data_IF_703004629745
#
_entry.id   IF_703004629745
#
_cell.length_a   1.000
_cell.length_b   1.000
_cell.length_c   1.000
_cell.angle_alpha   90.00
_cell.angle_beta   90.00
_cell.angle_gamma   90.00
#
_symmetry.space_group_name_H-M   'P 1'
#
loop_
_entity.id
_entity.type
_entity.pdbx_description
1 polymer ?
#
# COMPACT_ATOMS: atom_id res chain seq x y z
N UNK A 1 25.69 -16.52 35.32
CA UNK A 1 24.51 -17.02 34.45
C UNK A 1 24.66 -15.44 33.80
N UNK A 2 25.52 -15.79 32.55
CA UNK A 2 25.68 -14.41 31.39
C UNK A 2 24.87 -14.22 30.48
N UNK A 3 24.22 -12.95 30.51
CA UNK A 3 23.01 -12.60 29.55
C UNK A 3 23.46 -12.78 27.82
N UNK A 4 22.80 -13.53 26.98
CA UNK A 4 22.43 -12.59 25.79
C UNK A 4 22.31 -12.02 25.24
N UNK A 5 23.44 -11.05 25.15
CA UNK A 5 23.18 -9.66 24.31
C UNK A 5 22.50 -9.91 22.87
N UNK A 6 21.61 -9.52 22.53
CA UNK A 6 20.65 -9.71 21.23
C UNK A 6 21.43 -8.51 20.23
N UNK A 7 22.25 -9.33 19.00
CA UNK A 7 22.59 -8.15 18.22
C UNK A 7 21.57 -7.83 16.95
N UNK A 8 21.18 -6.42 17.59
CA UNK A 8 20.35 -5.68 16.64
C UNK A 8 21.47 -5.06 15.13
N UNK A 9 20.93 -5.95 13.94
CA UNK A 9 21.45 -5.23 13.10
C UNK A 9 21.14 -4.02 12.61
N UNK A 10 22.28 -3.64 12.99
CA UNK A 10 22.50 -2.11 12.98
C UNK A 10 23.24 -2.08 11.29
N UNK A 11 21.86 -1.23 10.63
CA UNK A 11 21.95 -1.03 9.50
C UNK A 11 22.55 0.50 9.43
N UNK A 12 24.15 0.39 9.80
CA UNK A 12 24.48 1.48 9.95
C UNK A 12 24.04 2.24 9.11
N UNK A 13 23.72 3.75 9.62
CA UNK A 13 23.41 4.99 9.37
C UNK A 13 24.09 5.73 8.42
N UNK A 14 24.39 5.54 7.08
CA UNK A 14 25.49 5.74 6.07
C UNK A 14 24.80 7.09 5.59
N UNK A 15 24.75 7.87 6.18
CA UNK A 15 24.16 8.98 5.64
C UNK A 15 25.02 9.73 4.66
N UNK A 16 24.74 10.11 2.83
CA UNK A 16 25.46 11.35 2.42
C UNK A 16 25.88 11.57 2.99
N UNK A 17 27.50 12.21 2.69
CA UNK A 17 27.96 13.20 3.06
C UNK A 17 27.15 14.44 2.90
N UNK A 18 27.09 14.53 1.15
CA UNK A 18 26.38 15.58 0.51
C UNK A 18 25.36 14.75 0.05
N UNK A 19 23.91 16.06 0.01
CA UNK A 19 22.60 15.48 -0.65
C UNK A 19 23.09 15.99 -1.64
N UNK A 20 22.18 15.41 -2.99
CA UNK A 20 21.83 16.14 -4.14
C UNK A 20 21.05 17.18 -4.35
N UNK A 21 20.99 18.55 -5.12
CA UNK A 21 20.17 19.49 -4.52
C UNK A 21 18.88 19.34 -5.36
N UNK A 22 18.10 19.96 -4.33
CA UNK A 22 16.45 19.80 -4.75
C UNK A 22 16.29 19.51 -6.22
N UNK A 23 17.00 20.17 -7.52
CA UNK A 23 16.53 19.99 -8.76
C UNK A 23 17.23 19.23 -9.24
N UNK A 24 17.79 18.23 -8.30
CA UNK A 24 18.48 17.11 -9.48
C UNK A 24 17.52 15.72 -9.30
N UNK A 25 17.44 15.63 -10.66
CA UNK A 25 16.51 14.31 -11.30
C UNK A 25 16.95 13.17 -11.49
N UNK A 26 18.34 13.36 -11.88
CA UNK A 26 18.71 11.48 -11.72
C UNK A 26 18.54 10.70 -10.42
N UNK A 27 18.24 9.34 -10.91
CA UNK A 27 18.05 8.26 -10.25
C UNK A 27 19.21 7.82 -8.85
N UNK A 28 20.22 8.50 -9.38
CA UNK A 28 21.53 7.69 -8.58
C UNK A 28 22.54 8.60 -8.58
N UNK A 29 23.23 9.13 -7.86
CA UNK A 29 24.05 10.15 -8.10
C UNK A 29 25.24 9.61 -6.77
N UNK A 30 26.42 10.58 -7.15
CA UNK A 30 27.88 9.86 -6.24
C UNK A 30 28.11 11.15 -5.49
N UNK A 31 28.38 11.12 -4.36
CA UNK A 31 28.45 11.97 -3.30
C UNK A 31 30.47 12.55 -4.05
N UNK A 32 30.64 13.29 -2.79
CA UNK A 32 32.05 14.10 -2.95
C UNK A 32 33.05 12.58 -2.45
N UNK A 33 32.91 11.62 -2.00
CA UNK A 33 33.73 10.82 -0.95
C UNK A 33 33.35 9.44 -2.55
N UNK A 34 32.98 9.87 -3.14
CA UNK A 34 33.07 8.59 -4.47
C UNK A 34 32.08 7.64 -4.55
N UNK A 35 31.12 7.88 -3.26
CA UNK A 35 29.82 6.80 -2.94
C UNK A 35 28.85 6.94 -3.77
N UNK A 36 28.48 5.61 -4.27
CA UNK A 36 27.13 6.32 -4.93
C UNK A 36 26.05 5.64 -4.38
N UNK A 37 24.72 6.43 -4.08
CA UNK A 37 23.51 7.09 -3.77
C UNK A 37 22.13 6.45 -5.03
N UNK A 38 21.28 5.73 -3.86
CA UNK A 38 19.98 6.12 -5.27
C UNK A 38 18.79 6.55 -4.12
N UNK A 39 18.10 6.95 -5.24
CA UNK A 39 16.21 7.55 -4.89
C UNK A 39 16.25 6.81 -4.53
N UNK A 40 15.64 6.60 -3.00
CA UNK A 40 14.45 5.77 -2.50
C UNK A 40 13.39 7.27 -2.15
N UNK A 41 11.76 6.44 -2.26
CA UNK A 41 10.81 7.36 -1.80
C UNK A 41 9.77 6.71 -2.60
N UNK A 42 8.73 7.29 -1.64
CA UNK A 42 7.33 7.10 -1.71
C UNK A 42 6.35 8.61 -1.74
N UNK A 43 5.05 8.50 -1.85
CA UNK A 43 4.87 9.92 -1.56
C UNK A 43 5.43 11.27 -1.22
N UNK A 44 6.57 12.03 -2.55
CA UNK A 44 7.20 12.88 -2.24
C UNK A 44 8.06 13.22 -1.16
N UNK A 45 8.05 12.27 -0.18
CA UNK A 45 9.53 11.92 0.46
C UNK A 45 10.82 10.81 -0.02
N UNK A 46 12.31 12.14 -0.71
CA UNK A 46 12.92 11.38 -0.66
C UNK A 46 14.02 11.19 0.17
N UNK A 47 14.19 9.69 0.02
CA UNK A 47 15.54 8.67 1.02
C UNK A 47 16.69 8.65 -0.15
N UNK A 48 18.04 8.99 0.27
CA UNK A 48 18.98 8.29 -0.56
C UNK A 48 19.88 7.41 0.36
N UNK A 49 19.86 5.86 -0.44
CA UNK A 49 19.81 4.77 -0.03
C UNK A 49 21.11 4.16 -0.13
N UNK A 50 22.01 4.21 0.33
CA UNK A 50 23.17 3.59 -0.01
C UNK A 50 23.34 2.39 -1.37
N UNK A 51 24.22 2.62 -2.37
CA UNK A 51 24.71 1.19 -3.08
C UNK A 51 25.67 0.75 -2.51
N UNK A 52 25.28 -1.03 -1.94
CA UNK A 52 26.15 -1.81 -1.18
C UNK A 52 26.44 -2.87 -2.30
N UNK A 53 27.76 -3.84 -2.35
CA UNK A 53 27.67 -5.11 -3.09
C UNK A 53 26.99 -6.03 -2.43
N UNK A 54 27.37 -7.25 -2.80
CA UNK A 54 26.02 -8.40 -2.46
C UNK A 54 27.24 -8.65 -0.59
N UNK A 55 28.19 -8.22 -0.62
CA UNK A 55 29.42 -8.31 0.53
C UNK A 55 28.71 -7.38 1.47
N UNK A 56 28.31 -6.73 1.55
CA UNK A 56 27.55 -5.40 1.89
C UNK A 56 28.43 -4.03 2.37
N UNK A 57 29.54 -3.84 0.90
CA UNK A 57 30.56 -3.40 1.13
C UNK A 57 29.66 -2.05 0.18
N UNK A 58 29.97 -0.99 0.42
CA UNK A 58 29.54 0.39 -0.10
C UNK A 58 30.19 0.42 -1.56
N UNK A 59 29.55 0.63 -2.84
CA UNK A 59 30.12 1.27 -3.94
C UNK A 59 30.70 2.71 -4.06
N UNK A 60 32.07 2.56 -3.55
CA UNK A 60 32.92 4.09 -3.89
C UNK A 60 34.17 3.77 -4.91
N UNK A 61 34.54 4.90 -5.10
CA UNK A 61 35.87 5.02 -5.76
C UNK A 61 34.90 5.52 -7.66
N UNK A 62 34.10 6.09 -7.34
CA UNK A 62 33.03 6.59 -8.60
C UNK A 62 33.32 8.38 -8.58
N UNK A 63 33.64 8.48 -10.47
CA UNK A 63 33.77 9.94 -10.39
C UNK A 63 33.06 10.78 -9.55
N UNK A 64 32.88 11.98 -8.57
CA UNK A 64 31.78 12.38 -8.09
C UNK A 64 30.31 13.23 -9.22
N UNK A 65 29.02 12.84 -8.80
CA UNK A 65 28.47 13.82 -9.66
C UNK A 65 28.34 15.19 -9.60
N UNK A 66 28.70 15.30 -8.97
CA UNK A 66 28.66 17.17 -8.71
C UNK A 66 30.52 17.29 -8.02
N UNK A 67 30.76 17.97 -8.96
CA UNK A 67 31.65 19.30 -8.43
C UNK A 67 31.33 20.21 -7.77
N UNK A 68 31.67 20.37 -6.30
CA UNK A 68 31.43 21.12 -5.50
C UNK A 68 31.28 22.05 -5.80
N UNK A 69 29.33 22.89 -5.35
CA UNK A 69 29.17 24.51 -5.31
C UNK A 69 27.98 23.74 -4.36
N UNK A 70 28.23 24.48 -2.99
CA UNK A 70 27.46 23.93 -1.79
C UNK A 70 26.57 24.97 -1.98
N UNK A 71 25.36 24.61 -2.34
CA UNK A 71 24.23 26.01 -1.54
C UNK A 71 23.99 26.36 -0.07
N UNK A 72 23.80 27.41 0.59
CA UNK A 72 23.99 27.99 1.40
C UNK A 72 23.08 26.90 2.93
N UNK A 73 23.00 26.77 3.98
CA UNK A 73 22.11 25.90 4.74
C UNK A 73 20.71 26.98 5.09
N UNK A 74 19.60 26.78 4.53
CA UNK A 74 18.63 27.38 5.45
C UNK A 74 18.04 26.42 7.07
N UNK A 75 17.63 27.84 7.90
CA UNK A 75 18.12 27.00 8.81
C UNK A 75 16.76 26.37 9.31
N UNK A 76 16.49 25.29 10.63
CA UNK A 76 15.03 24.48 10.60
C UNK A 76 14.20 25.33 11.56
N UNK A 77 13.08 25.43 10.81
CA UNK A 77 11.48 25.81 11.61
C UNK A 77 11.37 24.62 12.68
N UNK A 78 11.03 25.06 13.64
CA UNK A 78 10.47 24.38 14.78
C UNK A 78 9.23 23.58 14.71
N UNK A 79 9.16 22.55 14.89
CA UNK A 79 7.93 21.74 15.25
C UNK A 79 7.64 21.16 16.27
N UNK A 80 6.76 22.01 16.67
CA UNK A 80 5.69 21.61 18.25
C UNK A 80 4.75 20.76 17.90
N UNK A 81 5.54 19.76 19.05
CA UNK A 81 5.11 18.85 19.62
C UNK A 81 3.57 18.54 20.23
N UNK A 82 2.80 18.06 20.31
CA UNK A 82 1.43 18.15 20.54
C UNK A 82 1.39 16.39 20.64
N UNK A 83 1.37 16.29 22.28
CA UNK A 83 0.49 14.90 22.62
C UNK A 83 -0.71 14.43 22.90
N UNK A 84 -0.94 13.94 22.61
CA UNK A 84 -2.84 13.29 23.04
C UNK A 84 -2.52 12.46 23.75
N UNK A 85 -3.73 12.86 25.69
CA UNK A 85 -3.52 11.53 27.13
C UNK A 85 -4.98 11.03 26.59
N UNK A 86 -5.00 9.64 26.76
CA UNK A 86 -6.24 8.68 26.21
C UNK A 86 -7.20 9.08 27.66
N UNK A 87 -8.51 8.90 26.96
CA UNK A 87 -9.51 8.26 27.88
C UNK A 87 -10.91 7.70 27.20
N UNK A 88 -10.65 6.25 27.85
CA UNK A 88 -11.52 5.03 27.49
C UNK A 88 -13.37 5.80 27.76
N UNK A 89 -13.89 4.59 27.13
CA UNK A 89 -15.13 3.39 27.80
C UNK A 89 -16.70 3.55 26.81
N UNK A 90 -16.12 1.98 26.17
CA UNK A 90 -17.13 1.51 26.64
C UNK A 90 -18.70 1.47 26.33
N UNK A 91 -19.90 0.86 26.39
CA UNK A 91 -19.69 -0.67 25.59
C UNK A 91 -21.16 -0.76 24.66
N UNK A 92 -21.04 -2.41 24.11
CA UNK A 92 -22.11 -3.30 23.64
C UNK A 92 -23.79 -2.67 24.37
N UNK A 93 -24.95 -3.32 23.94
CA UNK A 93 -24.74 -4.73 22.60
C UNK A 93 -26.10 -4.53 21.55
N UNK A 94 -25.69 -5.20 20.46
CA UNK A 94 -27.09 -5.60 19.82
C UNK A 94 -27.93 -6.05 20.31
N UNK A 95 -29.52 -5.81 19.56
CA UNK A 95 -30.04 -6.69 19.76
C UNK A 95 -31.04 -7.14 17.94
N UNK A 96 -30.55 -8.34 17.52
CA UNK A 96 -31.20 -8.67 16.21
C UNK A 96 -32.74 -9.01 16.11
N UNK A 97 -33.22 -8.83 15.27
CA UNK A 97 -34.53 -9.78 14.86
C UNK A 97 -34.74 -10.02 13.36
N UNK A 98 -35.01 -11.50 13.02
CA UNK A 98 -35.35 -11.88 11.94
C UNK A 98 -35.88 -11.69 10.62
N UNK A 99 -35.22 -12.23 9.98
CA UNK A 99 -35.74 -12.15 8.13
C UNK A 99 -36.78 -13.82 8.04
N UNK A 100 -37.73 -13.00 6.56
CA UNK A 100 -38.40 -14.05 6.30
C UNK A 100 -38.07 -14.05 4.31
N UNK A 101 -38.03 -14.98 4.26
CA UNK A 101 -37.53 -15.24 2.66
C UNK A 101 -38.68 -15.29 2.07
N UNK A 102 -38.23 -14.94 0.17
CA UNK A 102 -39.48 -14.40 -0.57
C UNK A 102 -40.20 -16.20 -1.61
N UNK A 103 -41.16 -15.52 -2.08
CA UNK A 103 -42.14 -16.45 -3.39
C UNK A 103 -41.47 -15.97 -4.46
N UNK A 104 -41.38 -16.52 -5.66
CA UNK A 104 -41.05 -16.48 -6.97
C UNK A 104 -41.97 -15.88 -7.92
N UNK A 105 -40.89 -15.32 -8.87
CA UNK A 105 -41.95 -14.46 -9.52
C UNK A 105 -41.04 -14.36 -11.06
N UNK A 106 -40.98 -14.79 -12.60
CA UNK A 106 -40.52 -15.10 -13.77
C UNK A 106 -39.22 -14.62 -14.26
N UNK A 107 -38.82 -15.06 -15.04
CA UNK A 107 -37.47 -14.45 -15.73
C UNK A 107 -38.06 -14.14 -16.84
N UNK A 108 -38.26 -12.92 -17.15
CA UNK A 108 -37.90 -12.53 -18.47
C UNK A 108 -36.58 -12.24 -19.01
N UNK A 109 -36.31 -12.57 -20.42
CA UNK A 109 -34.65 -12.40 -20.71
C UNK A 109 -34.84 -10.81 -21.73
N UNK A 110 -33.62 -10.07 -20.40
CA UNK A 110 -33.10 -8.96 -21.06
C UNK A 110 -31.80 -8.58 -21.89
N UNK A 111 -31.48 -8.77 -22.82
CA UNK A 111 -30.27 -8.54 -23.43
C UNK A 111 -29.27 -7.60 -22.29
N UNK A 112 -27.94 -7.87 -22.06
CA UNK A 112 -27.17 -7.20 -20.95
C UNK A 112 -26.72 -5.87 -21.76
N UNK A 113 -27.55 -4.80 -22.04
CA UNK A 113 -27.09 -3.38 -21.94
C UNK A 113 -25.70 -3.26 -20.71
N UNK A 114 -24.80 -3.59 -20.40
CA UNK A 114 -24.54 -3.20 -19.24
C UNK A 114 -24.03 -1.99 -18.75
N UNK A 115 -25.26 -1.24 -18.74
CA UNK A 115 -25.68 -0.29 -17.25
C UNK A 115 -25.26 -0.44 -15.54
N UNK A 116 -23.83 -0.47 -15.42
CA UNK A 116 -23.95 -1.06 -14.25
C UNK A 116 -25.60 -0.26 -13.62
N UNK A 117 -25.43 -1.32 -12.88
CA UNK A 117 -26.68 -0.96 -11.46
C UNK A 117 -26.06 0.06 -10.30
N UNK A 118 -26.28 1.56 -10.40
CA UNK A 118 -25.64 2.01 -9.30
C UNK A 118 -26.46 1.68 -8.27
N UNK A 119 -26.06 1.10 -6.79
CA UNK A 119 -26.56 0.85 -5.96
C UNK A 119 -26.26 1.77 -4.75
N UNK A 120 -27.32 2.48 -4.21
CA UNK A 120 -27.04 3.74 -2.60
C UNK A 120 -27.32 2.79 -1.70
N UNK A 121 -26.59 3.07 -0.80
CA UNK A 121 -27.41 2.35 0.31
C UNK A 121 -28.62 2.23 0.76
N UNK A 122 -29.41 3.28 0.53
CA UNK A 122 -30.93 2.87 0.90
C UNK A 122 -31.48 1.69 0.00
N UNK A 123 -30.87 1.44 -1.53
CA UNK A 123 -31.46 0.90 -2.18
C UNK A 123 -30.65 -0.81 -2.04
N UNK A 124 -29.43 -0.75 -1.72
CA UNK A 124 -28.67 -1.57 -1.77
C UNK A 124 -29.51 -3.53 -0.94
N UNK A 125 -30.06 -3.16 0.20
CA UNK A 125 -30.69 -4.50 0.53
C UNK A 125 -31.80 -5.08 -0.43
N UNK A 126 -32.67 -4.32 -1.09
CA UNK A 126 -33.74 -4.98 -2.21
C UNK A 126 -32.93 -4.96 -3.17
N UNK A 127 -31.56 -4.65 -3.66
CA UNK A 127 -31.12 -5.17 -4.80
C UNK A 127 -29.83 -6.56 -3.99
N UNK A 128 -30.20 -7.39 -2.90
CA UNK A 128 -29.51 -8.56 -2.64
C UNK A 128 -28.07 -7.72 -2.28
N UNK A 129 -27.86 -7.12 -2.01
CA UNK A 129 -26.49 -6.70 -1.71
C UNK A 129 -26.08 -7.07 0.12
N UNK A 130 -25.81 -8.29 0.11
CA UNK A 130 -24.94 -8.39 1.28
C UNK A 130 -24.10 -8.04 1.74
N UNK A 131 -23.71 -7.78 3.72
CA UNK A 131 -22.53 -7.57 3.70
C UNK A 131 -20.46 -7.85 3.29
N UNK A 132 -21.24 -9.43 3.35
CA UNK A 132 -20.01 -10.69 2.95
C UNK A 132 -19.84 -10.64 1.94
N UNK A 133 -20.35 -9.84 0.91
CA UNK A 133 -20.49 -9.99 -0.46
C UNK A 133 -18.96 -9.45 -1.21
N UNK A 134 -18.36 -9.84 -2.01
CA UNK A 134 -17.36 -9.84 -2.64
C UNK A 134 -17.36 -8.46 -3.48
N UNK A 135 -16.43 -7.54 -3.14
CA UNK A 135 -16.21 -6.23 -3.88
C UNK A 135 -14.51 -5.72 -4.57
N UNK A 136 -14.67 -5.26 -5.49
CA UNK A 136 -13.76 -5.17 -6.11
C UNK A 136 -13.50 -3.45 -6.40
N UNK A 137 -12.45 -2.49 -6.45
CA UNK A 137 -12.07 -1.54 -6.93
C UNK A 137 -12.15 -1.65 -8.86
N UNK A 138 -12.94 -0.92 -9.23
CA UNK A 138 -13.34 -0.99 -10.22
C UNK A 138 -12.21 -0.92 -11.48
N UNK A 139 -11.26 0.31 -11.31
CA UNK A 139 -9.88 0.31 -12.10
C UNK A 139 -9.02 -1.74 -11.92
N UNK A 140 -9.37 -2.22 -10.83
CA UNK A 140 -8.98 -3.18 -10.78
C UNK A 140 -9.66 -4.56 -11.18
N UNK A 141 -10.78 -4.60 -11.14
CA UNK A 141 -11.18 -5.50 -12.33
C UNK A 141 -11.34 -5.37 -14.04
N UNK A 142 -11.51 -3.78 -14.23
CA UNK A 142 -10.64 -3.55 -15.91
C UNK A 142 -9.86 -4.07 -15.87
N UNK A 143 -8.54 -4.08 -15.29
CA UNK A 143 -7.03 -4.86 -15.71
C UNK A 143 -7.52 -6.52 -15.69
N UNK A 144 -7.87 -6.63 -14.54
CA UNK A 144 -7.88 -8.29 -13.88
C UNK A 144 -8.83 -9.05 -15.00
N UNK A 145 -9.65 -8.61 -16.19
CA UNK A 145 -9.96 -9.69 -17.38
C UNK A 145 -9.21 -9.54 -18.06
N UNK A 146 -8.09 -8.97 -18.02
CA UNK A 146 -7.03 -9.59 -19.03
C UNK A 146 -6.41 -10.89 -18.84
N UNK A 147 -6.44 -10.67 -17.62
CA UNK A 147 -5.51 -12.01 -16.55
C UNK A 147 -6.34 -13.47 -16.09
N UNK A 148 -7.17 -12.87 -16.61
CA UNK A 148 -8.36 -14.18 -16.13
C UNK A 148 -8.48 -15.28 -16.95
N UNK A 149 -8.12 -14.51 -18.38
CA UNK A 149 -8.46 -15.77 -19.43
C UNK A 149 -7.03 -16.18 -20.08
N UNK A 150 -5.79 -16.47 -19.09
CA UNK A 150 -4.94 -17.14 -19.51
C UNK A 150 -5.41 -18.70 -19.34
N UNK A 151 -4.96 -19.02 -20.82
CA UNK A 151 -5.33 -20.58 -21.40
C UNK A 151 -3.54 -21.00 -20.88
N UNK A 152 -3.19 -22.24 -20.39
CA UNK A 152 -1.55 -22.45 -20.63
C UNK A 152 -1.66 -23.29 -21.83
N UNK A 153 -0.61 -22.73 -22.40
CA UNK A 153 -0.24 -23.71 -24.21
C UNK A 153 0.23 -24.83 -23.87
N UNK A 154 -0.37 -25.47 -25.26
CA UNK A 154 0.32 -27.38 -25.03
C UNK A 154 1.85 -27.35 -24.71
N UNK A 155 2.32 -28.43 -23.97
CA UNK A 155 3.40 -28.43 -23.29
C UNK A 155 4.26 -27.53 -22.26
N UNK A 156 3.30 -26.41 -22.04
CA UNK A 156 3.71 -25.55 -20.60
C UNK A 156 2.69 -25.98 -19.59
N UNK A 157 2.98 -25.90 -18.34
CA UNK A 157 2.40 -26.13 -17.28
C UNK A 157 2.86 -25.24 -15.81
N UNK A 158 1.77 -24.80 -15.11
CA UNK A 158 1.91 -23.63 -14.42
C UNK A 158 2.84 -23.91 -13.63
N UNK A 159 3.96 -23.19 -12.90
CA UNK A 159 5.04 -22.40 -11.83
C UNK A 159 4.33 -23.33 -10.14
N UNK A 160 3.41 -22.92 -10.20
CA UNK A 160 2.77 -22.65 -8.69
C UNK A 160 1.59 -23.69 -8.95
N UNK A 161 1.49 -24.27 -7.57
CA UNK A 161 0.57 -25.61 -7.90
C UNK A 161 -0.15 -25.36 -6.31
N UNK A 162 0.45 -24.80 -4.98
CA UNK A 162 0.15 -24.71 -4.14
C UNK A 162 0.12 -23.42 -3.16
N UNK A 163 -1.01 -22.99 -3.97
CA UNK A 163 -1.63 -21.35 -3.64
C UNK A 163 -0.86 -20.37 -3.32
N UNK A 164 0.40 -20.62 -3.78
CA UNK A 164 1.03 -19.40 -3.72
C UNK A 164 0.81 -17.85 -5.43
N UNK A 165 0.13 -18.42 -5.87
CA UNK A 165 -0.51 -17.80 -6.63
C UNK A 165 -2.12 -17.36 -5.87
N UNK A 166 -2.44 -16.01 -5.46
CA UNK A 166 -3.64 -15.69 -5.33
C UNK A 166 -4.46 -14.76 -6.20
N UNK A 167 -5.19 -15.86 -7.40
CA UNK A 167 -5.74 -15.49 -8.10
C UNK A 167 -7.11 -14.23 -7.86
N UNK A 168 -6.92 -14.52 -6.29
CA UNK A 168 -8.19 -13.43 -5.76
C UNK A 168 -8.15 -12.03 -5.83
N UNK A 169 -6.93 -12.12 -5.43
CA UNK A 169 -6.03 -10.99 -5.53
C UNK A 169 -7.20 -9.66 -5.36
N UNK A 170 -6.88 -8.38 -4.80
CA UNK A 170 -7.36 -6.95 -4.48
C UNK A 170 -9.00 -7.70 -3.63
N UNK A 171 -9.63 -8.63 -4.00
CA UNK A 171 -11.34 -8.64 -3.33
C UNK A 171 -11.44 -8.29 -2.00
N UNK A 172 -12.10 -7.19 -1.76
CA UNK A 172 -12.80 -6.65 -0.43
C UNK A 172 -14.17 -7.28 -0.06
N UNK A 173 -14.65 -7.99 1.23
CA UNK A 173 -15.98 -7.47 1.68
C UNK A 173 -16.59 -5.95 1.83
N UNK A 174 -17.72 -5.92 1.94
CA UNK A 174 -18.47 -4.64 2.42
C UNK A 174 -18.16 -4.41 3.45
N UNK A 175 -18.35 -5.29 4.35
CA UNK A 175 -18.00 -5.44 5.83
C UNK A 175 -16.91 -5.38 6.24
N UNK A 176 -16.02 -5.44 5.68
CA UNK A 176 -14.59 -5.46 6.25
C UNK A 176 -13.94 -4.11 5.78
N UNK A 177 -14.64 -3.40 4.67
CA UNK A 177 -14.26 -2.03 3.79
C UNK A 177 -14.63 -1.24 4.59
N UNK A 178 -16.08 -1.60 5.38
CA UNK A 178 -16.54 -0.40 6.20
C UNK A 178 -15.93 -0.60 7.66
N UNK A 179 -15.51 -1.44 8.19
CA UNK A 179 -14.99 -1.87 9.34
C UNK A 179 -13.22 -1.10 9.39
N UNK A 180 -12.82 -1.08 8.03
CA UNK A 180 -11.75 -0.36 7.84
C UNK A 180 -11.66 1.17 8.14
N UNK A 181 -13.00 1.61 7.25
CA UNK A 181 -12.99 2.98 6.99
C UNK A 181 -13.51 3.56 8.78
N UNK A 182 -14.14 2.82 9.63
CA UNK A 182 -14.23 3.21 11.05
C UNK A 182 -13.12 3.42 11.77
N UNK A 183 -11.80 2.59 11.31
CA UNK A 183 -10.86 2.90 12.14
C UNK A 183 -10.11 3.84 11.82
N UNK A 184 -9.72 3.75 10.53
CA UNK A 184 -8.59 4.35 9.12
C UNK A 184 -9.03 5.38 8.22
N UNK A 185 -8.36 6.90 8.05
CA UNK A 185 -8.83 7.75 6.89
C UNK A 185 -8.53 6.83 6.12
N UNK A 186 -9.46 7.43 4.65
CA UNK A 186 -9.26 7.25 3.03
C UNK A 186 -8.06 7.96 2.44
N UNK A 187 -7.76 8.95 3.08
CA UNK A 187 -6.29 9.59 2.82
C UNK A 187 -4.83 9.11 2.75
N UNK A 188 -3.94 9.47 1.84
CA UNK A 188 -2.64 8.75 2.09
C UNK A 188 -1.99 10.06 2.50
N UNK A 189 -1.20 9.96 3.40
CA UNK A 189 -1.39 8.52 4.13
C UNK A 189 -2.38 8.10 5.49
N UNK A 190 -2.82 7.32 5.45
CA UNK A 190 -3.56 6.49 6.26
C UNK A 190 -3.50 6.93 7.61
N UNK A 191 -4.21 7.66 8.65
CA UNK A 191 -4.34 8.23 9.97
C UNK A 191 -5.32 7.52 10.67
N UNK A 192 -5.23 7.38 11.80
CA UNK A 192 -6.34 6.75 12.64
C UNK A 192 -7.57 7.59 12.28
N UNK A 193 -9.06 7.07 12.29
CA UNK A 193 -10.33 8.41 12.66
C UNK A 193 -10.20 8.94 14.11
N UNK A 194 -10.23 9.87 14.57
CA UNK A 194 -10.34 10.50 15.68
C UNK A 194 -11.85 10.61 16.27
#
# INVERSE_FOLDING_TARGET
>A
MTAGIQALAQSATVTPREFPPVNYTGRQYVDSTGCAFIRAGIDDAVQWVPRVTRDRKLICGLKPTFTVRSATPQAPQEAVVITPKPAQAAVVPAAAKKASSPGPVPLRRAEPNLVGTVVTPANAASKGVTPTMRVMPRHVYRKRKQTLNVSVPKGYRTVWKDDRLNPRRAEQTLQGHADMKQIWTSTTPRRLVD
#
